data_IF_670437716882
#
_entry.id   IF_670437716882
#
_cell.length_a   1.000
_cell.length_b   1.000
_cell.length_c   1.000
_cell.angle_alpha   90.00
_cell.angle_beta   90.00
_cell.angle_gamma   90.00
#
_symmetry.space_group_name_H-M   'P 1'
#
loop_
_entity.id
_entity.type
_entity.pdbx_description
1 polymer ?
#
# COMPACT_ATOMS: atom_id res chain seq x y z
N UNK A 1 -13.28 -7.76 -0.97
CA UNK A 1 -13.82 -6.66 0.07
C UNK A 1 -13.22 -5.33 -0.36
N UNK A 2 -13.95 -4.09 -0.36
CA UNK A 2 -13.78 -2.44 -0.79
C UNK A 2 -13.89 -1.91 -0.07
N UNK A 3 -13.05 -1.16 -0.06
CA UNK A 3 -12.69 0.50 0.38
C UNK A 3 -13.66 1.20 -0.09
N UNK A 4 -13.98 2.05 0.39
CA UNK A 4 -14.74 3.15 -0.36
C UNK A 4 -14.52 4.60 -0.13
N UNK A 5 -14.23 4.87 1.38
CA UNK A 5 -14.17 5.79 1.57
C UNK A 5 -12.97 5.87 2.63
N UNK A 6 -11.81 6.65 3.11
CA UNK A 6 -10.79 7.15 3.67
C UNK A 6 -10.59 8.98 4.69
N UNK A 7 -11.45 8.60 5.54
CA UNK A 7 -11.00 9.76 6.23
C UNK A 7 -9.84 10.41 7.06
N UNK A 8 -8.86 11.02 7.42
CA UNK A 8 -7.70 11.31 8.33
C UNK A 8 -7.71 12.59 8.73
N UNK A 9 -7.15 12.96 9.79
CA UNK A 9 -7.21 13.69 11.06
C UNK A 9 -6.05 13.71 11.39
N UNK A 10 -5.20 15.06 11.37
CA UNK A 10 -4.04 15.36 12.05
C UNK A 10 -2.69 14.38 12.05
N UNK A 11 -2.47 13.79 10.45
CA UNK A 11 -2.07 12.79 10.43
C UNK A 11 -0.90 13.68 9.34
N UNK A 12 0.69 13.86 9.20
CA UNK A 12 1.17 14.23 8.43
C UNK A 12 1.31 15.85 7.94
N UNK A 13 0.69 15.94 6.85
CA UNK A 13 -0.13 17.00 6.07
C UNK A 13 -1.79 17.07 5.73
N UNK A 14 -2.09 15.87 6.66
CA UNK A 14 -3.51 16.39 6.66
C UNK A 14 -3.85 16.89 8.32
N UNK A 15 -4.92 17.76 7.93
CA UNK A 15 -5.63 18.45 9.16
C UNK A 15 -7.23 17.46 9.18
N UNK A 16 -8.04 18.08 8.46
CA UNK A 16 -8.82 16.98 8.12
C UNK A 16 -9.23 16.66 6.70
N UNK A 17 -9.39 15.76 6.04
CA UNK A 17 -9.67 14.84 4.78
C UNK A 17 -10.92 13.58 4.76
N UNK A 18 -11.47 13.76 3.92
CA UNK A 18 -12.07 13.12 3.40
C UNK A 18 -11.60 12.47 2.18
N UNK A 19 -11.41 11.71 1.68
CA UNK A 19 -11.24 10.73 0.28
C UNK A 19 -11.91 9.75 -0.51
N UNK A 20 -12.82 9.97 -1.22
CA UNK A 20 -13.55 8.72 -1.56
C UNK A 20 -12.92 7.90 -2.31
N UNK A 21 -12.94 7.02 -2.54
CA UNK A 21 -12.24 5.78 -2.45
C UNK A 21 -13.18 4.98 -3.82
N UNK A 22 -12.38 4.03 -4.95
CA UNK A 22 -13.34 3.03 -5.91
C UNK A 22 -12.70 1.98 -6.18
N UNK A 23 -12.90 1.31 -7.03
CA UNK A 23 -12.62 0.07 -7.25
C UNK A 23 -12.29 -0.18 -9.12
N UNK A 24 -10.92 0.14 -9.80
CA UNK A 24 -9.77 0.48 -9.07
C UNK A 24 -9.95 2.18 -8.74
N UNK A 25 -9.57 2.69 -7.81
CA UNK A 25 -8.88 4.29 -7.62
C UNK A 25 -7.55 4.47 -7.59
N UNK A 26 -7.30 5.94 -8.57
CA UNK A 26 -5.75 6.34 -8.97
C UNK A 26 -5.61 8.11 -8.23
N UNK A 27 -4.95 7.92 -7.41
CA UNK A 27 -4.62 9.52 -6.84
C UNK A 27 -3.37 10.02 -8.20
N UNK A 28 -3.62 11.03 -8.26
CA UNK A 28 -2.87 11.98 -8.93
C UNK A 28 -2.97 13.48 -8.72
N UNK A 29 -1.70 13.83 -9.33
CA UNK A 29 -1.15 15.25 -8.10
C UNK A 29 0.53 15.11 -8.12
N UNK A 30 1.13 16.43 -8.13
CA UNK A 30 2.35 16.42 -7.95
C UNK A 30 3.08 16.14 -6.99
N UNK A 31 4.94 15.90 -7.37
CA UNK A 31 5.09 15.80 -6.02
C UNK A 31 5.25 16.13 -4.53
N UNK A 32 5.08 15.44 -3.61
CA UNK A 32 4.90 16.24 -2.14
C UNK A 32 3.18 16.62 -2.15
N UNK A 33 2.50 16.38 -2.64
CA UNK A 33 0.79 16.78 -2.63
C UNK A 33 0.53 15.85 -1.26
N UNK A 34 0.58 14.66 -1.17
CA UNK A 34 -0.26 13.83 0.06
C UNK A 34 -0.20 12.36 -0.43
N UNK A 35 -0.24 12.08 -1.85
CA UNK A 35 -0.65 11.14 -3.01
C UNK A 35 0.31 9.72 -1.18
N UNK A 36 1.40 9.82 -1.02
CA UNK A 36 1.81 8.76 -0.56
C UNK A 36 1.46 8.73 1.18
N UNK A 37 1.31 10.11 1.68
CA UNK A 37 0.69 9.87 2.85
C UNK A 37 -0.95 9.48 3.04
N UNK A 38 -1.53 9.31 1.98
CA UNK A 38 -2.77 8.64 2.07
C UNK A 38 -2.88 7.42 2.11
N UNK A 39 -1.84 6.82 0.97
CA UNK A 39 -1.35 5.45 1.26
C UNK A 39 -1.04 4.90 2.49
N UNK A 40 0.22 5.44 3.85
CA UNK A 40 0.36 5.26 4.73
C UNK A 40 -0.15 5.33 5.42
N UNK A 41 -1.45 6.11 5.35
CA UNK A 41 -2.65 6.78 6.47
C UNK A 41 -3.70 4.89 6.29
N UNK A 42 -3.29 4.49 5.11
CA UNK A 42 -4.31 3.30 5.37
C UNK A 42 -3.38 2.00 5.85
N UNK A 43 -1.88 1.93 5.78
CA UNK A 43 -0.78 1.26 6.52
C UNK A 43 -1.32 1.36 7.65
N UNK A 44 -1.43 2.34 8.51
CA UNK A 44 -0.73 2.15 9.63
C UNK A 44 -2.50 1.69 10.03
N UNK A 45 -3.54 2.37 9.71
CA UNK A 45 -5.11 2.02 9.58
C UNK A 45 -5.15 0.39 9.83
N UNK A 46 -4.58 -0.39 9.34
CA UNK A 46 -4.27 -2.07 8.96
C UNK A 46 -3.17 -2.51 9.79
N UNK A 47 -2.23 -2.13 10.16
CA UNK A 47 -1.41 -2.35 11.48
C UNK A 47 -2.33 -1.83 12.46
N UNK A 48 -3.28 -1.21 12.82
CA UNK A 48 -3.73 -1.04 13.79
C UNK A 48 -5.12 -2.04 14.31
N UNK A 49 -5.73 -2.48 13.21
CA UNK A 49 -6.21 -3.42 12.85
C UNK A 49 -6.59 -4.65 13.51
N UNK A 50 -5.23 -4.74 12.32
CA UNK A 50 -4.44 -6.36 12.88
C UNK A 50 -4.19 -6.68 14.25
N UNK A 51 -3.44 -5.66 14.80
CA UNK A 51 -3.09 -5.74 16.72
C UNK A 51 -4.43 -5.58 17.74
N UNK A 52 -5.17 -5.16 16.99
CA UNK A 52 -6.91 -5.21 17.62
C UNK A 52 -7.46 -6.66 17.56
N UNK A 53 -7.58 -7.17 16.24
CA UNK A 53 -8.72 -8.44 15.87
C UNK A 53 -7.17 -9.57 16.28
N UNK A 54 -5.97 -9.42 16.73
CA UNK A 54 -4.92 -10.61 17.17
C UNK A 54 -5.07 -10.66 18.67
N UNK A 55 -5.78 -9.90 19.27
CA UNK A 55 -5.73 -9.68 20.84
C UNK A 55 -7.44 -10.47 21.31
N UNK A 56 -7.38 -11.27 22.22
CA UNK A 56 -8.46 -11.52 23.21
C UNK A 56 -9.55 -10.69 23.74
N UNK A 57 -10.69 -10.66 23.83
CA UNK A 57 -11.62 -9.83 24.62
C UNK A 57 -11.22 -9.83 25.70
N UNK A 58 -10.37 -10.76 26.38
CA UNK A 58 -9.79 -10.44 27.96
C UNK A 58 -8.92 -9.93 27.93
N UNK A 59 -8.07 -9.06 26.73
CA UNK A 59 -7.00 -8.71 26.53
C UNK A 59 -6.99 -7.38 26.70
N UNK A 60 -8.24 -7.00 26.63
CA UNK A 60 -8.80 -5.52 26.13
C UNK A 60 -8.77 -4.87 28.58
N UNK A 61 -7.75 -4.45 28.54
CA UNK A 61 -7.75 -4.20 29.76
C UNK A 61 -9.31 -3.18 30.03
N UNK A 62 -9.32 -3.41 31.23
CA UNK A 62 -10.56 -2.30 32.14
C UNK A 62 -10.34 -1.00 31.71
N UNK A 63 -11.82 -0.49 31.92
CA UNK A 63 -12.13 1.25 31.16
C UNK A 63 -10.71 2.34 31.39
N UNK A 64 -9.47 1.78 31.87
CA UNK A 64 -8.84 3.24 31.98
C UNK A 64 -7.60 3.19 31.04
N UNK A 65 -7.45 2.06 30.17
CA UNK A 65 -6.24 1.30 29.75
C UNK A 65 -5.69 2.60 28.61
N UNK A 66 -5.03 2.64 28.33
CA UNK A 66 -4.49 4.08 27.13
C UNK A 66 -5.04 3.57 25.89
N UNK A 67 -5.05 2.23 25.43
CA UNK A 67 -5.30 1.73 24.19
C UNK A 67 -3.82 0.52 23.29
N UNK A 68 -4.05 0.08 22.92
CA UNK A 68 -3.02 -1.18 22.35
C UNK A 68 -1.62 -0.36 21.63
N UNK A 69 -0.15 -0.90 22.22
CA UNK A 69 0.76 -0.56 22.01
C UNK A 69 1.20 -0.63 20.66
N UNK A 70 2.06 0.20 19.41
CA UNK A 70 2.43 -0.23 18.32
C UNK A 70 3.35 0.40 18.48
N UNK A 71 4.33 -0.18 18.12
CA UNK A 71 6.31 -0.43 17.76
C UNK A 71 6.15 0.68 16.45
N UNK A 72 7.03 2.00 16.50
CA UNK A 72 7.22 2.53 15.29
C UNK A 72 7.93 1.62 14.29
N UNK A 73 8.87 0.43 14.66
CA UNK A 73 9.37 -0.60 13.94
C UNK A 73 8.57 -1.30 13.45
N UNK A 74 7.71 -1.65 14.04
CA UNK A 74 6.21 -2.51 13.24
C UNK A 74 5.78 -1.50 11.81
N UNK A 75 5.49 -0.21 11.70
CA UNK A 75 5.31 0.86 10.60
C UNK A 75 5.88 0.65 9.69
N UNK A 76 6.52 -0.47 9.01
CA UNK A 76 6.89 -1.06 7.79
C UNK A 76 6.88 0.02 6.46
N UNK A 77 5.79 0.46 6.05
CA UNK A 77 5.54 0.94 5.29
C UNK A 77 5.43 3.05 5.48
N UNK A 78 5.58 3.16 6.82
CA UNK A 78 5.93 4.76 6.98
C UNK A 78 7.20 5.00 8.32
N UNK A 79 8.30 4.49 7.67
CA UNK A 79 9.70 4.54 8.13
C UNK A 79 9.77 5.95 8.52
N UNK A 80 9.34 6.26 9.80
CA UNK A 80 9.60 7.47 10.20
C UNK A 80 11.04 7.13 11.79
N UNK A 81 11.79 8.42 12.02
CA UNK A 81 12.86 7.91 12.51
C UNK A 81 12.22 8.21 14.30
N UNK A 82 11.08 8.66 14.16
CA UNK A 82 11.01 9.11 15.74
C UNK A 82 8.94 9.27 15.38
N UNK A 83 8.16 8.85 16.61
CA UNK A 83 6.62 8.54 16.70
C UNK A 83 5.97 9.92 16.32
N UNK A 84 6.71 11.23 16.76
CA UNK A 84 5.98 12.42 16.47
C UNK A 84 5.86 12.89 15.70
N UNK A 85 7.07 12.75 14.08
CA UNK A 85 6.50 12.48 12.57
C UNK A 85 5.48 12.17 11.52
N UNK A 86 4.91 11.58 12.33
CA UNK A 86 3.47 11.00 12.38
C UNK A 86 2.23 12.16 12.44
N UNK A 87 2.55 13.00 13.27
CA UNK A 87 1.65 13.70 13.61
C UNK A 87 2.13 15.24 12.53
N UNK A 88 0.24 16.01 12.14
CA UNK A 88 0.40 17.02 11.60
C UNK A 88 1.41 18.25 12.39
N UNK A 89 2.12 19.21 12.10
CA UNK A 89 3.01 19.86 12.19
C UNK A 89 3.43 19.44 14.23
N UNK A 90 4.03 18.70 14.10
CA UNK A 90 4.55 17.64 15.13
C UNK A 90 3.88 17.95 16.60
N UNK A 91 2.33 18.34 15.94
CA UNK A 91 1.45 19.03 17.23
C UNK A 91 1.34 17.71 17.84
N UNK A 92 1.44 17.35 18.70
CA UNK A 92 1.11 16.09 20.06
C UNK A 92 0.24 16.28 20.82
N UNK A 93 0.42 17.86 21.29
CA UNK A 93 -0.33 18.06 22.49
C UNK A 93 -1.13 19.78 22.12
N UNK A 94 -2.17 19.97 22.09
CA UNK A 94 -2.93 21.02 22.68
C UNK A 94 -2.24 22.45 23.16
N UNK A 95 -2.02 23.54 22.57
CA UNK A 95 -1.47 24.65 22.98
C UNK A 95 -2.18 24.77 24.38
N UNK A 96 -1.79 25.08 25.81
CA UNK A 96 -2.67 25.44 26.64
C UNK A 96 -2.84 26.89 26.62
N UNK A 97 -3.75 27.55 26.70
CA UNK A 97 -4.64 29.17 27.22
C UNK A 97 -3.93 29.52 28.51
N UNK A 98 -3.29 30.54 28.70
CA UNK A 98 -2.30 30.92 29.64
C UNK A 98 -2.71 31.02 30.96
N UNK A 99 -3.95 31.11 30.69
CA UNK A 99 -4.61 31.13 32.54
C UNK A 99 -5.27 29.65 32.71
N UNK A 100 -5.08 28.68 32.69
CA UNK A 100 -5.47 27.21 32.55
C UNK A 100 -4.31 25.96 33.18
N UNK A 101 -3.74 26.28 34.11
CA UNK A 101 -2.82 24.77 34.05
C UNK A 101 -3.57 23.47 34.36
N UNK A 102 -4.15 23.17 33.66
CA UNK A 102 -4.72 22.07 33.34
C UNK A 102 -3.81 21.36 32.32
N UNK A 103 -3.60 19.65 32.18
CA UNK A 103 -2.80 19.21 31.20
C UNK A 103 -3.37 19.40 29.63
N UNK A 104 -2.39 19.53 28.83
CA UNK A 104 -2.77 19.49 27.07
C UNK A 104 -3.79 18.79 27.04
N UNK A 105 -4.53 18.41 26.30
CA UNK A 105 -5.38 17.41 26.00
C UNK A 105 -4.56 16.78 24.46
N UNK A 106 -4.02 16.06 24.60
CA UNK A 106 -3.83 15.50 23.32
C UNK A 106 -4.45 15.58 22.01
N UNK A 107 -3.75 15.62 21.00
CA UNK A 107 -3.98 15.58 19.78
C UNK A 107 -4.01 14.25 18.82
N UNK A 108 -5.16 13.26 18.77
CA UNK A 108 -5.11 11.83 18.27
C UNK A 108 -4.73 12.03 16.68
N UNK A 109 -4.12 11.20 16.09
CA UNK A 109 -4.49 11.13 14.75
C UNK A 109 -5.87 10.10 14.70
N UNK A 110 -6.45 10.71 14.01
CA UNK A 110 -7.73 9.88 13.76
C UNK A 110 -7.36 9.41 12.38
N UNK A 111 -8.40 7.77 11.84
CA UNK A 111 -8.00 7.41 10.66
C UNK A 111 -9.45 6.51 11.11
N UNK A 112 -10.59 6.89 9.72
CA UNK A 112 -11.91 6.42 9.78
C UNK A 112 -11.74 5.56 8.03
N UNK A 113 -11.71 4.26 8.31
CA UNK A 113 -12.01 3.92 6.51
C UNK A 113 -13.67 3.35 6.89
N UNK A 114 -14.56 3.43 5.78
CA UNK A 114 -15.47 2.79 5.20
C UNK A 114 -15.46 1.75 4.17
N UNK A 115 -16.06 1.00 3.98
CA UNK A 115 -15.77 -0.06 2.85
C UNK A 115 -17.33 -1.11 3.25
N UNK A 116 -17.31 -2.16 1.94
CA UNK A 116 -18.26 -3.38 1.78
C UNK A 116 -17.27 -4.66 2.25
N UNK A 117 -17.93 -5.46 2.68
CA UNK A 117 -17.65 -6.66 2.65
C UNK A 117 -18.88 -7.84 2.54
N UNK A 118 -18.80 -8.59 1.23
CA UNK A 118 -20.03 -9.56 0.73
C UNK A 118 -21.47 -8.53 1.12
N UNK A 119 -21.64 -7.29 -0.02
CA UNK A 119 -22.73 -6.46 0.08
C UNK A 119 -23.33 -5.76 1.39
N UNK A 120 -22.48 -6.18 2.70
CA UNK A 120 -22.64 -5.16 3.96
C UNK A 120 -21.66 -3.70 4.19
N UNK A 121 -21.94 -2.98 4.02
CA UNK A 121 -21.57 -1.73 4.00
C UNK A 121 -21.23 -1.64 5.44
N UNK A 122 -19.63 -1.23 5.80
CA UNK A 122 -19.26 -1.01 7.36
C UNK A 122 -18.40 0.19 7.35
N UNK A 123 -18.38 0.99 8.61
CA UNK A 123 -17.51 1.81 8.90
C UNK A 123 -16.70 1.37 10.24
N UNK A 124 -15.18 1.58 10.16
CA UNK A 124 -13.95 1.65 11.19
C UNK A 124 -13.28 2.75 10.83
N UNK A 125 -13.44 3.42 12.35
CA UNK A 125 -12.42 4.44 12.79
C UNK A 125 -11.26 4.07 13.88
N UNK A 126 -10.31 4.12 13.71
CA UNK A 126 -9.00 3.81 15.04
C UNK A 126 -8.27 5.61 14.97
N UNK A 127 -8.06 5.52 16.36
CA UNK A 127 -7.50 6.48 17.43
C UNK A 127 -5.85 6.24 17.60
N UNK A 128 -5.60 7.03 17.20
CA UNK A 128 -3.43 6.86 17.57
C UNK A 128 -3.42 8.23 18.41
N UNK A 129 -2.48 7.59 19.52
CA UNK A 129 -2.37 8.70 20.94
C UNK A 129 -0.50 8.58 20.41
N UNK A 130 -0.10 9.65 20.74
CA UNK A 130 1.54 9.60 21.05
C UNK A 130 1.87 9.29 22.49
N UNK A 131 2.60 7.92 22.67
CA UNK A 131 3.40 7.34 23.54
C UNK A 131 4.49 8.07 23.86
N UNK A 132 5.49 7.73 23.55
CA UNK A 132 6.75 8.25 22.97
C UNK A 132 7.23 7.98 22.22
N UNK A 133 8.72 8.41 21.82
CA UNK A 133 9.13 8.84 19.99
C UNK A 133 9.40 7.22 19.35
N UNK A 134 9.32 5.70 20.24
CA UNK A 134 9.42 4.92 19.54
C UNK A 134 7.66 3.83 19.82
N UNK A 135 6.40 4.48 20.22
CA UNK A 135 5.73 3.71 20.49
C UNK A 135 4.60 4.87 20.42
N UNK A 136 3.28 4.16 19.90
CA UNK A 136 1.69 5.06 20.07
C UNK A 136 0.84 3.85 20.63
N UNK A 137 -0.06 4.82 21.09
CA UNK A 137 -1.20 3.93 21.49
C UNK A 137 -1.95 3.57 20.06
N UNK A 138 -3.13 2.55 20.20
CA UNK A 138 -4.15 2.40 19.20
C UNK A 138 -5.16 2.17 19.45
N UNK A 139 -6.56 2.51 19.75
CA UNK A 139 -7.83 2.44 19.98
C UNK A 139 -8.92 2.67 19.06
N UNK A 140 -9.96 1.78 19.13
CA UNK A 140 -11.40 2.12 18.29
C UNK A 140 -11.52 3.62 19.30
N UNK A 141 -12.09 4.22 17.75
CA UNK A 141 -13.07 5.63 18.29
C UNK A 141 -13.76 5.34 18.84
N UNK A 142 -14.04 7.00 19.87
CA UNK A 142 -15.19 7.08 20.64
C UNK A 142 -16.41 7.56 19.92
N UNK A 143 -17.55 7.72 20.40
CA UNK A 143 -18.83 8.63 20.22
C UNK A 143 -18.26 9.72 21.05
N UNK A 144 -19.60 10.71 21.00
CA UNK A 144 -19.25 11.89 21.90
C UNK A 144 -20.09 12.06 23.63
N UNK A 145 -20.77 10.35 23.73
CA UNK A 145 -21.32 9.80 25.18
C UNK A 145 -19.82 9.20 25.30
N UNK A 146 -18.38 8.97 24.87
CA UNK A 146 -17.63 7.88 25.51
C UNK A 146 -17.85 6.28 25.01
N UNK A 147 -18.92 6.19 24.04
CA UNK A 147 -19.35 4.65 23.94
C UNK A 147 -18.34 4.41 23.12
N UNK A 148 -17.27 3.23 22.64
CA UNK A 148 -16.35 3.22 21.64
C UNK A 148 -17.00 2.40 20.64
N UNK A 149 -16.77 2.89 19.53
CA UNK A 149 -17.11 2.19 18.03
C UNK A 149 -16.93 0.32 18.10
N UNK A 150 -17.79 -0.25 18.07
CA UNK A 150 -17.27 -2.19 17.78
C UNK A 150 -16.48 -1.79 16.57
N UNK A 151 -15.42 -2.98 16.26
CA UNK A 151 -14.91 -3.07 15.13
C UNK A 151 -15.90 -4.24 14.66
N UNK A 152 -16.11 -3.60 13.14
CA UNK A 152 -17.07 -4.24 12.24
C UNK A 152 -16.92 -5.97 11.86
N UNK A 153 -17.41 -6.96 12.37
CA UNK A 153 -16.94 -8.42 11.79
C UNK A 153 -16.33 -8.63 10.55
N UNK A 154 -17.29 -7.99 9.69
CA UNK A 154 -16.95 -7.70 8.04
C UNK A 154 -15.57 -6.94 7.46
N UNK A 155 -14.69 -6.83 8.98
CA UNK A 155 -13.30 -6.33 8.42
C UNK A 155 -12.39 -7.52 8.82
N UNK A 156 -12.49 -8.35 9.06
CA UNK A 156 -12.38 -9.68 9.51
C UNK A 156 -11.54 -10.23 8.40
N UNK A 157 -10.10 -10.40 8.35
CA UNK A 157 -9.03 -10.84 7.19
C UNK A 157 -8.90 -9.74 6.42
N UNK A 158 -9.08 -8.57 6.67
CA UNK A 158 -8.49 -7.61 5.99
C UNK A 158 -6.78 -7.15 5.73
N UNK A 159 -7.17 -7.03 4.52
CA UNK A 159 -5.49 -7.39 4.44
C UNK A 159 -4.98 -6.02 3.00
N UNK A 160 -3.78 -5.76 3.82
CA UNK A 160 -3.67 -4.43 2.89
C UNK A 160 -1.94 -4.87 2.52
N UNK A 161 -1.51 -4.64 1.23
CA UNK A 161 -0.08 -4.88 0.60
C UNK A 161 0.27 -3.46 -0.17
N UNK A 162 1.12 -3.41 0.47
CA UNK A 162 2.13 -1.89 0.11
C UNK A 162 3.00 -1.92 -0.37
N UNK A 163 3.30 -1.36 -2.01
CA UNK A 163 4.33 -1.73 -2.77
C UNK A 163 4.93 0.07 -3.10
N UNK A 164 5.80 0.22 -2.56
CA UNK A 164 6.59 1.51 -2.56
C UNK A 164 7.36 1.98 -3.91
N UNK A 165 7.87 2.96 -4.71
CA UNK A 165 8.22 2.91 -6.17
C UNK A 165 9.85 2.13 -5.93
N UNK A 166 9.95 1.54 -7.03
CA UNK A 166 10.85 0.61 -7.79
C UNK A 166 12.58 1.47 -7.35
N UNK A 167 13.53 0.51 -6.59
CA UNK A 167 14.82 1.03 -6.10
C UNK A 167 15.44 0.18 -7.39
N UNK A 168 15.28 -0.04 -8.63
CA UNK A 168 16.78 -0.48 -9.61
C UNK A 168 16.50 -2.16 -8.94
N UNK A 169 17.32 -3.30 -9.29
CA UNK A 169 17.43 -4.32 -9.03
C UNK A 169 18.86 -4.89 -8.42
N UNK A 170 18.89 -5.61 -7.10
CA UNK A 170 20.49 -5.90 -7.10
C UNK A 170 20.68 -7.61 -7.83
N UNK A 171 22.31 -7.43 -7.78
CA UNK A 171 23.01 -8.59 -8.90
C UNK A 171 22.54 -10.14 -8.33
N UNK A 172 22.73 -9.72 -6.80
CA UNK A 172 22.58 -11.18 -5.95
C UNK A 172 21.07 -10.72 -4.51
N UNK A 173 20.74 -11.65 -4.67
CA UNK A 173 19.67 -11.68 -3.97
C UNK A 173 19.40 -13.20 -2.71
N UNK A 174 19.59 -12.83 -1.71
CA UNK A 174 19.53 -14.26 -0.79
C UNK A 174 17.59 -14.70 -0.42
N UNK A 175 17.09 -15.72 -0.23
CA UNK A 175 16.13 -16.47 0.10
C UNK A 175 15.48 -15.67 1.36
N UNK A 176 14.46 -15.01 1.26
CA UNK A 176 13.74 -13.95 2.97
C UNK A 176 12.39 -15.21 2.40
N UNK A 177 12.26 -15.34 3.97
CA UNK A 177 10.86 -15.43 4.76
C UNK A 177 10.08 -14.15 4.57
N UNK A 178 8.80 -14.35 4.45
CA UNK A 178 7.75 -13.53 3.86
C UNK A 178 8.12 -11.74 4.82
N UNK A 179 8.12 -12.34 6.17
CA UNK A 179 8.64 -11.09 6.87
C UNK A 179 9.53 -10.47 7.12
N UNK A 180 10.93 -11.05 6.41
CA UNK A 180 11.85 -10.26 5.62
C UNK A 180 11.68 -9.63 4.46
N UNK A 181 11.27 -10.38 3.56
CA UNK A 181 10.31 -9.45 2.09
C UNK A 181 9.80 -7.96 2.97
N UNK A 182 8.93 -8.25 3.79
CA UNK A 182 7.89 -7.35 4.09
C UNK A 182 8.79 -5.97 4.45
N UNK A 183 9.66 -6.44 5.26
CA UNK A 183 10.60 -5.23 6.13
C UNK A 183 11.48 -4.79 5.09
N UNK A 184 11.99 -5.25 3.97
CA UNK A 184 12.38 -4.65 2.57
C UNK A 184 12.08 -3.82 2.17
N UNK A 185 10.65 -4.28 1.53
CA UNK A 185 9.36 -3.65 1.05
C UNK A 185 8.92 -2.25 2.02
N UNK A 186 9.10 -2.25 3.07
CA UNK A 186 8.89 -1.17 3.61
C UNK A 186 10.20 -0.08 4.02
N UNK A 187 10.97 -0.61 3.86
CA UNK A 187 12.37 0.25 3.63
C UNK A 187 12.78 0.67 2.37
N UNK A 188 11.73 0.76 1.52
CA UNK A 188 11.76 0.78 -0.04
C UNK A 188 13.02 -0.07 -0.72
N UNK A 189 13.79 -1.09 -0.29
CA UNK A 189 14.56 -1.59 -0.91
C UNK A 189 14.19 -2.80 -1.50
N UNK A 190 12.57 -2.34 -2.74
CA UNK A 190 12.44 -3.46 -3.88
C UNK A 190 13.17 -4.36 -4.67
N UNK A 191 14.31 -4.01 -5.02
CA UNK A 191 15.55 -4.07 -5.10
C UNK A 191 15.80 -5.60 -5.04
N UNK A 192 15.69 -6.11 -3.62
CA UNK A 192 15.97 -7.35 -2.74
C UNK A 192 15.25 -8.23 -2.91
N UNK A 193 13.89 -8.25 -3.64
CA UNK A 193 12.98 -8.57 -3.24
C UNK A 193 12.40 -9.18 -4.67
N UNK A 194 12.51 -9.20 -6.11
CA UNK A 194 11.59 -9.07 -6.82
C UNK A 194 12.15 -11.15 -7.44
N UNK A 195 13.33 -11.47 -7.13
CA UNK A 195 13.50 -13.20 -7.24
C UNK A 195 12.49 -13.50 -5.97
N UNK A 196 12.39 -13.25 -4.88
CA UNK A 196 11.82 -13.93 -3.75
C UNK A 196 10.25 -13.61 -4.01
N UNK A 197 9.49 -12.80 -4.81
CA UNK A 197 8.19 -12.48 -5.03
C UNK A 197 7.54 -13.27 -6.00
N UNK A 198 9.16 -13.68 -6.92
CA UNK A 198 8.52 -14.79 -8.43
C UNK A 198 9.02 -15.97 -7.16
N UNK A 199 9.93 -16.38 -6.84
CA UNK A 199 10.23 -17.95 -6.22
C UNK A 199 8.44 -17.75 -5.31
N UNK A 200 8.47 -17.16 -4.29
CA UNK A 200 6.79 -17.59 -3.64
C UNK A 200 5.93 -17.75 -4.61
N UNK A 201 5.58 -17.18 -5.80
CA UNK A 201 4.16 -17.72 -6.67
C UNK A 201 5.08 -19.05 -7.28
N UNK A 202 6.02 -19.04 -8.00
CA UNK A 202 6.56 -20.26 -8.76
C UNK A 202 6.70 -21.33 -7.96
N UNK A 203 7.16 -21.54 -6.70
CA UNK A 203 6.72 -22.45 -5.85
C UNK A 203 5.46 -22.81 -5.03
N UNK A 204 4.87 -21.98 -5.26
CA UNK A 204 3.37 -22.14 -4.56
C UNK A 204 2.84 -23.32 -5.35
N UNK A 205 1.99 -24.05 -4.26
CA UNK A 205 1.07 -25.80 -4.86
C UNK A 205 0.14 -25.42 -6.03
N UNK A 206 -0.44 -24.08 -6.54
CA UNK A 206 -0.66 -23.18 -7.57
C UNK A 206 0.35 -22.71 -8.19
N UNK A 207 0.46 -23.37 -10.02
CA UNK A 207 0.95 -22.50 -11.22
C UNK A 207 0.74 -21.67 -11.76
N UNK A 208 -0.97 -21.48 -11.73
CA UNK A 208 -1.68 -20.35 -12.58
C UNK A 208 -1.33 -19.01 -12.28
N UNK A 209 -0.80 -18.78 -11.11
CA UNK A 209 -0.12 -17.10 -10.80
C UNK A 209 1.30 -17.01 -11.77
N UNK A 210 2.09 -18.12 -11.66
CA UNK A 210 3.27 -17.83 -12.03
C UNK A 210 3.25 -17.96 -13.71
N UNK A 211 2.17 -18.91 -14.22
CA UNK A 211 2.37 -19.29 -16.01
C UNK A 211 1.63 -17.47 -16.21
N UNK A 212 0.59 -16.95 -15.66
CA UNK A 212 0.11 -15.61 -15.72
C UNK A 212 1.14 -14.95 -16.18
N UNK A 213 2.30 -14.77 -15.30
CA UNK A 213 3.30 -13.65 -14.77
C UNK A 213 4.15 -14.26 -16.60
N UNK A 214 4.77 -15.48 -16.31
CA UNK A 214 5.91 -15.95 -17.24
C UNK A 214 4.79 -15.57 -18.97
N UNK A 215 3.39 -15.63 -18.97
CA UNK A 215 2.54 -15.22 -20.30
C UNK A 215 2.66 -13.95 -20.56
N UNK A 216 2.33 -12.91 -19.81
CA UNK A 216 2.31 -11.40 -19.46
C UNK A 216 3.60 -11.04 -20.51
N UNK A 217 4.86 -11.39 -19.28
CA UNK A 217 5.94 -11.02 -19.76
C UNK A 217 6.27 -11.67 -21.53
N UNK A 218 6.14 -12.62 -21.94
CA UNK A 218 6.20 -13.22 -23.05
C UNK A 218 5.52 -12.23 -24.00
N UNK A 219 4.54 -11.82 -23.77
CA UNK A 219 3.34 -10.87 -24.41
C UNK A 219 4.22 -9.46 -24.92
N UNK A 220 4.87 -8.68 -23.45
CA UNK A 220 4.73 -7.49 -23.48
C UNK A 220 6.34 -7.14 -24.04
N UNK A 221 7.19 -8.51 -23.62
CA UNK A 221 8.90 -7.76 -23.86
C UNK A 221 9.34 -8.61 -24.68
N UNK A 222 8.51 -9.93 -25.68
CA UNK A 222 9.48 -10.93 -26.21
C UNK A 222 10.34 -11.82 -25.60
N UNK A 223 10.02 -12.01 -24.70
CA UNK A 223 11.17 -13.10 -23.70
C UNK A 223 10.23 -14.39 -22.78
N UNK A 224 10.92 -15.15 -22.75
CA UNK A 224 10.55 -16.38 -21.63
C UNK A 224 11.24 -15.90 -20.37
N UNK A 225 10.32 -16.21 -19.20
CA UNK A 225 10.77 -16.32 -18.09
C UNK A 225 11.10 -17.78 -17.62
N UNK A 226 12.67 -18.34 -16.87
CA UNK A 226 12.40 -19.34 -16.30
C UNK A 226 12.20 -18.96 -14.73
N UNK A 227 11.65 -20.49 -13.98
CA UNK A 227 11.53 -20.50 -12.89
C UNK A 227 12.76 -19.73 -12.12
N UNK A 228 12.29 -19.35 -10.68
CA UNK A 228 13.09 -19.01 -10.33
C UNK A 228 13.93 -20.19 -9.58
N UNK A 229 15.50 -20.15 -9.20
CA UNK A 229 16.16 -21.46 -8.88
C UNK A 229 16.88 -20.95 -7.44
N UNK A 230 16.51 -21.71 -6.68
CA UNK A 230 17.09 -21.54 -5.05
C UNK A 230 18.13 -22.59 -5.11
N UNK A 231 19.56 -21.48 -4.91
CA UNK A 231 21.17 -22.58 -4.55
C UNK A 231 21.25 -22.52 -2.90
N UNK A 232 20.97 -24.12 -2.58
CA UNK A 232 21.64 -24.45 -1.26
C UNK A 232 22.62 -23.81 -0.88
N UNK A 233 23.65 -23.68 -1.57
CA UNK A 233 25.11 -23.72 -1.23
C UNK A 233 25.30 -22.46 -0.40
N UNK A 234 24.54 -21.21 -1.50
CA UNK A 234 24.86 -19.97 -1.27
C UNK A 234 23.59 -19.16 -0.43
N UNK A 235 22.37 -19.88 -0.44
CA UNK A 235 21.31 -19.32 0.02
C UNK A 235 20.43 -18.30 -0.72
N UNK A 236 21.13 -17.98 -1.89
CA UNK A 236 20.76 -17.28 -3.09
C UNK A 236 19.57 -17.83 -3.94
N UNK A 237 18.24 -16.74 -4.47
CA UNK A 237 17.54 -17.09 -5.84
C UNK A 237 18.26 -16.51 -7.03
N UNK A 238 18.38 -17.19 -8.11
CA UNK A 238 18.80 -16.80 -8.92
C UNK A 238 17.60 -17.12 -9.94
N UNK A 239 17.56 -16.09 -10.86
CA UNK A 239 16.15 -16.27 -12.00
C UNK A 239 17.19 -15.68 -13.81
N UNK A 240 16.45 -16.24 -14.82
CA UNK A 240 16.68 -16.34 -16.21
C UNK A 240 15.69 -15.88 -16.89
N UNK A 241 16.29 -15.25 -17.98
CA UNK A 241 14.88 -15.11 -19.27
C UNK A 241 16.45 -15.52 -20.56
N UNK A 242 14.98 -15.85 -21.45
CA UNK A 242 15.80 -16.22 -22.69
C UNK A 242 14.93 -14.87 -23.54
N UNK A 243 15.79 -14.80 -24.73
CA UNK A 243 14.89 -14.05 -25.50
C UNK A 243 14.62 -14.68 -26.67
N UNK A 244 13.52 -14.18 -27.38
CA UNK A 244 12.73 -15.07 -28.33
C UNK A 244 13.34 -14.55 -29.64
N UNK A 245 14.15 -15.79 -30.43
CA UNK A 245 14.53 -15.94 -31.47
C UNK A 245 15.86 -16.00 -31.60
N UNK A 246 16.90 -15.39 -30.39
CA UNK A 246 18.11 -15.98 -30.55
C UNK A 246 18.58 -17.05 -29.69
N UNK A 247 17.52 -17.70 -28.34
CA UNK A 247 17.77 -18.52 -27.37
C UNK A 247 18.51 -18.51 -26.78
N UNK A 248 19.32 -16.81 -27.04
CA UNK A 248 19.97 -16.59 -26.01
C UNK A 248 19.72 -16.14 -24.38
N UNK A 249 19.97 -16.78 -23.23
CA UNK A 249 19.82 -16.61 -21.86
C UNK A 249 20.74 -16.31 -20.98
N UNK A 250 20.15 -14.98 -20.45
CA UNK A 250 20.72 -14.27 -19.61
C UNK A 250 20.02 -14.01 -18.07
N UNK A 251 21.08 -13.79 -17.31
CA UNK A 251 20.29 -13.67 -15.95
C UNK A 251 19.33 -12.05 -15.63
N UNK A 252 18.40 -12.24 -14.94
CA UNK A 252 17.21 -11.59 -15.22
C UNK A 252 17.35 -9.84 -14.61
N UNK A 253 19.36 -9.70 -14.09
CA UNK A 253 19.41 -8.55 -13.70
C UNK A 253 20.15 -7.81 -15.13
N UNK A 254 20.50 -8.62 -16.36
CA UNK A 254 20.60 -7.70 -17.89
C UNK A 254 19.51 -7.25 -18.30
N UNK A 255 17.96 -7.88 -17.61
CA UNK A 255 16.51 -6.94 -18.62
C UNK A 255 16.79 -5.38 -17.96
N UNK A 256 15.87 -4.69 -19.13
CA UNK A 256 15.55 -3.35 -19.23
C UNK A 256 14.73 -3.23 -17.83
N UNK A 257 14.47 -2.02 -16.91
CA UNK A 257 14.05 -1.91 -16.25
C UNK A 257 12.48 -1.28 -16.36
N UNK A 258 11.75 -1.34 -17.40
CA UNK A 258 11.22 -1.93 -17.91
C UNK A 258 10.18 -2.92 -17.33
N UNK A 259 10.70 -3.97 -18.10
CA UNK A 259 10.84 -5.50 -17.49
C UNK A 259 10.62 -5.51 -16.04
N UNK A 260 11.66 -5.24 -15.38
CA UNK A 260 11.44 -5.81 -13.66
C UNK A 260 10.53 -4.46 -13.12
N UNK A 261 10.21 -3.45 -13.59
CA UNK A 261 9.34 -2.69 -12.89
C UNK A 261 7.96 -3.74 -13.21
N UNK A 262 7.54 -4.13 -14.38
CA UNK A 262 6.63 -5.01 -15.06
C UNK A 262 6.19 -6.25 -14.15
N UNK A 263 7.62 -6.84 -13.90
CA UNK A 263 7.93 -8.02 -13.30
C UNK A 263 7.30 -8.10 -11.75
N UNK A 264 7.89 -7.25 -11.11
CA UNK A 264 7.82 -6.38 -9.66
C UNK A 264 6.74 -6.44 -9.16
N UNK A 265 5.89 -5.58 -10.26
CA UNK A 265 3.85 -5.17 -10.24
C UNK A 265 3.22 -7.05 -10.28
N UNK A 266 3.94 -7.56 -11.42
CA UNK A 266 2.73 -8.54 -11.25
C UNK A 266 3.11 -9.29 -10.16
N UNK A 267 4.31 -9.93 -9.97
CA UNK A 267 4.70 -10.42 -8.86
C UNK A 267 4.37 -10.47 -7.70
N UNK A 268 3.81 -8.82 -6.97
CA UNK A 268 3.32 -8.56 -5.67
C UNK A 268 1.72 -8.53 -6.10
N UNK A 269 1.06 -8.51 -6.93
CA UNK A 269 -0.03 -8.25 -7.25
C UNK A 269 -0.34 -9.80 -7.03
N UNK A 270 -0.16 -10.85 -7.97
CA UNK A 270 -0.12 -12.51 -7.36
C UNK A 270 0.21 -12.90 -6.18
N UNK A 271 1.73 -12.79 -5.98
CA UNK A 271 1.76 -13.19 -4.23
C UNK A 271 0.46 -12.39 -3.22
N UNK A 272 -0.41 -11.75 -3.38
CA UNK A 272 -1.23 -10.79 -2.45
C UNK A 272 -2.19 -11.02 -3.04
N UNK A 273 -3.29 -12.09 -3.42
CA UNK A 273 -4.98 -12.83 -3.57
C UNK A 273 -5.60 -11.74 -2.63
N UNK A 274 -6.51 -11.15 -2.69
CA UNK A 274 -7.79 -10.62 -2.01
C UNK A 274 -7.23 -9.67 -1.17
N UNK A 275 -6.33 -8.81 -1.45
CA UNK A 275 -5.53 -8.06 -0.65
C UNK A 275 -6.31 -6.49 -1.53
N UNK A 276 -6.20 -5.25 -0.26
CA UNK A 276 -6.02 -4.19 -0.96
C UNK A 276 -4.90 -3.41 -1.57
N UNK A 277 -4.09 -3.45 -2.79
CA UNK A 277 -2.88 -3.39 -3.07
C UNK A 277 -2.82 -1.70 -3.16
N UNK A 278 -1.75 -1.19 -2.49
CA UNK A 278 -1.63 0.14 -2.22
C UNK A 278 -0.22 0.15 -3.23
N UNK A 279 -0.45 1.23 -4.35
CA UNK A 279 0.94 0.87 -5.34
C UNK A 279 1.36 2.41 -5.30
N UNK A 280 2.43 2.99 -4.86
CA UNK A 280 3.12 4.16 -5.19
C UNK A 280 3.99 4.23 -6.50
N UNK A 281 3.73 4.90 -7.45
CA UNK A 281 4.16 5.12 -8.68
C UNK A 281 4.63 4.17 -9.25
N UNK A 282 3.77 2.95 -9.60
CA UNK A 282 3.79 2.13 -10.39
C UNK A 282 4.35 2.44 -12.30
N UNK A 283 4.29 3.45 -11.94
CA UNK A 283 4.67 3.86 -13.42
C UNK A 283 5.76 4.67 -13.44
N UNK A 284 6.48 4.38 -12.48
CA UNK A 284 7.65 5.78 -12.78
C UNK A 284 8.67 4.61 -13.39
N UNK A 285 9.39 5.84 -13.50
CA UNK A 285 10.65 5.04 -14.92
C UNK A 285 10.76 4.55 -16.09
N UNK A 286 9.08 4.35 -16.77
CA UNK A 286 8.15 3.88 -17.87
C UNK A 286 8.20 4.82 -18.52
N UNK A 287 8.90 4.25 -20.17
CA UNK A 287 8.49 4.99 -21.16
C UNK A 287 6.82 5.19 -21.38
N UNK A 288 6.35 6.26 -22.16
CA UNK A 288 4.75 6.71 -22.48
C UNK A 288 4.07 5.53 -22.62
N UNK A 289 3.71 4.88 -23.69
CA UNK A 289 3.35 3.57 -24.27
C UNK A 289 3.41 2.71 -23.56
N UNK A 290 4.69 2.05 -22.33
CA UNK A 290 4.45 1.18 -21.23
C UNK A 290 3.31 1.55 -19.96
N UNK A 291 3.58 2.66 -19.53
CA UNK A 291 2.69 3.41 -18.35
C UNK A 291 1.29 2.89 -18.68
N UNK A 292 0.55 2.85 -20.13
CA UNK A 292 -0.87 2.74 -20.57
C UNK A 292 -1.22 1.56 -20.51
N UNK A 293 -0.09 0.40 -20.75
CA UNK A 293 -0.01 -0.76 -20.85
C UNK A 293 0.21 -1.38 -19.31
N UNK A 294 0.84 -1.21 -18.39
CA UNK A 294 0.94 -1.35 -17.17
C UNK A 294 -0.25 -1.26 -15.98
N UNK A 295 -0.87 0.02 -16.46
CA UNK A 295 -2.13 0.39 -15.77
C UNK A 295 -3.19 -0.59 -16.20
N UNK A 296 -3.26 -0.60 -17.41
CA UNK A 296 -4.26 -1.95 -17.78
C UNK A 296 -4.28 -3.05 -16.88
N UNK A 297 -2.90 -3.27 -17.39
CA UNK A 297 -2.34 -4.50 -16.41
C UNK A 297 -2.79 -5.14 -15.30
N UNK A 298 -2.08 -4.09 -14.91
CA UNK A 298 -2.95 -3.98 -13.30
C UNK A 298 -4.09 -3.98 -12.75
N UNK A 299 -4.96 -3.43 -13.64
CA UNK A 299 -6.42 -3.57 -13.36
C UNK A 299 -6.95 -4.92 -13.69
N UNK A 300 -6.59 -5.85 -14.66
CA UNK A 300 -6.56 -7.37 -15.19
C UNK A 300 -6.16 -8.19 -14.38
N UNK A 301 -4.85 -7.94 -13.59
CA UNK A 301 -4.20 -8.68 -12.97
C UNK A 301 -5.04 -8.67 -11.32
N UNK A 302 -5.49 -7.45 -11.04
CA UNK A 302 -6.24 -7.40 -9.94
C UNK A 302 -7.65 -7.64 -9.94
N UNK A 303 -8.36 -7.75 -10.91
CA UNK A 303 -9.75 -8.57 -11.08
C UNK A 303 -9.54 -10.27 -11.22
N UNK A 304 -8.39 -10.69 -11.29
CA UNK A 304 -8.15 -12.08 -11.51
C UNK A 304 -8.18 -12.96 -10.19
N UNK A 305 -7.26 -11.96 -9.55
CA UNK A 305 -6.62 -11.73 -7.90
C UNK A 305 -7.88 -11.25 -6.93
N UNK A 306 -9.09 -10.90 -7.47
CA UNK A 306 -9.92 -10.56 -6.43
C UNK A 306 -9.37 -9.75 -5.65
N UNK A 307 -8.59 -8.30 -5.93
CA UNK A 307 -7.89 -7.55 -4.80
C UNK A 307 -8.65 -6.42 -5.97
N UNK A 308 -8.35 -4.93 -4.60
CA UNK A 308 -8.67 -3.56 -5.41
C UNK A 308 -7.33 -2.84 -4.79
N UNK A 309 -7.14 -2.24 -6.48
CA UNK A 309 -6.63 -1.17 -5.98
C UNK A 309 -6.33 0.36 -6.02
N UNK A 310 -5.37 0.75 -4.89
CA UNK A 310 -5.49 2.08 -5.04
C UNK A 310 -3.83 2.44 -4.96
N UNK A 311 -3.89 3.53 -6.15
CA UNK A 311 -2.41 3.67 -6.93
C UNK A 311 -2.15 4.63 -6.91
N UNK A 312 -1.13 5.47 -6.52
CA UNK A 312 -0.85 7.03 -6.86
C UNK A 312 0.29 6.74 -7.85
N UNK A 313 -0.07 8.19 -8.53
CA UNK A 313 0.69 8.81 -9.67
C UNK A 313 1.20 10.14 -9.52
N UNK A 314 1.94 10.39 -10.66
CA UNK A 314 1.92 11.45 -10.98
C UNK A 314 1.85 12.13 -12.69
N UNK A 315 1.80 11.10 -13.31
CA UNK A 315 1.47 10.60 -14.49
C UNK A 315 0.31 11.29 -15.39
N UNK A 316 0.51 12.34 -15.93
CA UNK A 316 -0.96 12.63 -17.01
C UNK A 316 -1.47 11.57 -18.24
N UNK A 317 -0.46 10.38 -18.51
CA UNK A 317 -0.78 9.32 -19.19
C UNK A 317 -1.96 8.51 -18.29
N UNK A 318 -1.17 8.39 -17.16
CA UNK A 318 -2.04 7.12 -16.15
C UNK A 318 -3.20 8.03 -16.17
N UNK A 319 -3.06 9.61 -15.36
CA UNK A 319 -4.30 9.92 -15.64
C UNK A 319 -5.51 9.87 -16.85
N UNK A 320 -5.15 9.90 -17.75
CA UNK A 320 -5.75 9.96 -19.28
C UNK A 320 -6.49 8.77 -19.20
N UNK A 321 -5.71 7.57 -19.06
CA UNK A 321 -6.46 6.01 -19.09
C UNK A 321 -7.40 5.73 -17.99
N UNK A 322 -6.65 6.23 -16.87
CA UNK A 322 -7.83 5.79 -15.60
C UNK A 322 -8.62 6.60 -15.65
N UNK A 323 -8.84 7.62 -16.46
CA UNK A 323 -10.30 8.72 -16.13
C UNK A 323 -11.47 7.39 -16.90
N UNK A 324 -11.20 6.93 -18.02
CA UNK A 324 -12.59 5.99 -18.33
C UNK A 324 -12.52 4.67 -17.35
N UNK A 325 -11.87 4.29 -16.33
CA UNK A 325 -11.91 2.83 -16.66
C UNK A 325 -11.41 2.98 -14.62
N UNK A 326 -11.42 4.05 -14.19
CA UNK A 326 -11.12 3.74 -12.52
C UNK A 326 -11.93 5.45 -12.13
N UNK A 327 -11.81 5.40 -10.65
CA UNK A 327 -12.18 6.41 -9.81
C UNK A 327 -10.57 7.48 -10.11
N UNK A 328 -10.65 8.44 -10.43
CA UNK A 328 -9.34 9.44 -10.11
C UNK A 328 -9.73 10.68 -9.51
N UNK A 329 -8.72 10.60 -7.92
CA UNK A 329 -8.54 11.40 -7.25
C UNK A 329 -7.81 12.68 -7.57
N UNK A 330 -7.80 14.11 -7.89
CA UNK A 330 -6.60 15.33 -7.72
C UNK A 330 -6.48 15.09 -6.23
N UNK A 331 -5.09 15.25 -6.37
CA UNK A 331 -4.32 16.00 -4.75
C UNK A 331 -4.10 17.22 -5.27
N UNK A 332 -4.42 18.05 -5.86
CA UNK A 332 -4.47 19.85 -6.04
C UNK A 332 -4.91 20.51 -5.33
N UNK A 333 -4.14 20.65 -3.91
CA UNK A 333 -5.25 21.59 -2.53
C UNK A 333 -5.30 20.20 -2.05
N UNK A 334 -7.26 20.84 -1.62
CA UNK A 334 -7.81 19.48 -0.73
C UNK A 334 -8.31 18.23 -1.98
N UNK A 335 -8.01 16.90 -1.46
CA UNK A 335 -8.46 16.06 -2.34
C UNK A 335 -9.74 16.24 -3.05
N UNK A 336 -9.94 15.74 -4.03
CA UNK A 336 -11.39 15.40 -4.84
C UNK A 336 -11.27 15.21 -6.06
N UNK A 337 -12.19 14.33 -6.24
CA UNK A 337 -13.01 13.46 -7.19
C UNK A 337 -12.83 14.14 -8.99
N UNK A 338 -12.11 13.74 -9.91
CA UNK A 338 -12.24 14.44 -11.00
C UNK A 338 -13.65 13.22 -11.78
N UNK A 339 -14.46 14.56 -12.22
CA UNK A 339 -15.60 14.53 -12.77
C UNK A 339 -15.24 14.22 -14.30
N UNK A 340 -16.20 12.84 -15.09
CA UNK A 340 -16.04 12.62 -16.47
C UNK A 340 -15.61 13.83 -17.25
N UNK A 341 -16.51 14.78 -17.00
CA UNK A 341 -16.94 16.20 -17.98
C UNK A 341 -16.54 17.30 -17.69
N UNK A 342 -15.54 17.47 -17.00
CA UNK A 342 -14.68 18.49 -17.32
C UNK A 342 -13.53 18.76 -18.16
N UNK A 343 -13.32 17.97 -19.10
CA UNK A 343 -12.69 18.15 -20.02
C UNK A 343 -12.87 18.53 -21.76
N UNK A 344 -14.18 19.19 -21.84
CA UNK A 344 -14.24 19.65 -23.32
C UNK A 344 -14.04 21.35 -23.32
N UNK A 345 -13.34 22.05 -21.67
CA UNK A 345 -13.49 23.59 -21.93
C UNK A 345 -11.24 23.51 -22.58
N UNK A 346 -10.52 22.53 -22.27
CA UNK A 346 -8.98 23.29 -22.53
C UNK A 346 -8.22 22.14 -23.65
N UNK A 347 -9.19 22.37 -24.99
CA UNK A 347 -8.93 21.55 -25.92
C UNK A 347 -7.59 23.20 -26.62
#
# INVERSE_FOLDING_TARGET
MTLTSLTIRNFKKFDDVTIPLGDPVVFIGPNNSGKTTALQALTLFAIGISKILGKKETDFPDKETPGITINRRDLLAVPVPAASLLWRDLQIHRMALPERQQATPDIPIVIIVEGITNNKPWVCGLEFDYANPESLYCRPIKDKTGHVYPIPKEITGFAIAFLPPMSGLAAHEIKLETGAINVKIGEGRTADVLRNLCYQISSSGDTEPWISVVNTIRELFGVTLHPPEYIIERGEITMVYEEMGTGVILDISSAGRGLHQTLLLLAYVYSHPGAVLLLDEPDAHLEILRQRQIFNLLIHSARKTNSQIIAASHSEVVLNEAADKAAVVAFIGKPHLIEKKARLEKS
#
